data_IF_908424097371
#
_entry.id   IF_908424097371
#
_cell.length_a   1.000
_cell.length_b   1.000
_cell.length_c   1.000
_cell.angle_alpha   90.00
_cell.angle_beta   90.00
_cell.angle_gamma   90.00
#
_symmetry.space_group_name_H-M   'P 1'
#
loop_
_entity.id
_entity.type
_entity.pdbx_description
1 polymer ?
#
# COMPACT_ATOMS: atom_id res chain seq x y z
N UNK A 1 -14.63 8.92 -9.91
CA UNK A 1 -13.98 8.44 -8.26
C UNK A 1 -12.80 8.44 -8.68
N UNK A 2 -11.84 9.21 -7.91
CA UNK A 2 -10.39 9.39 -8.19
C UNK A 2 -9.63 8.11 -7.86
N UNK A 3 -8.55 7.29 -8.77
CA UNK A 3 -8.07 6.43 -8.55
C UNK A 3 -7.15 6.13 -7.00
N UNK A 4 -6.84 6.92 -6.35
CA UNK A 4 -6.64 6.70 -4.92
C UNK A 4 -7.54 6.64 -3.97
N UNK A 5 -9.10 7.39 -4.34
CA UNK A 5 -9.99 6.76 -3.38
C UNK A 5 -10.63 5.25 -4.02
N UNK A 6 -10.16 5.06 -4.56
CA UNK A 6 -10.72 3.33 -4.96
C UNK A 6 -9.50 2.62 -4.24
N UNK A 7 -7.96 3.20 -4.59
CA UNK A 7 -6.87 2.05 -3.85
C UNK A 7 -6.90 2.59 -1.94
N UNK A 8 -7.80 3.71 -1.76
CA UNK A 8 -7.60 3.65 -0.40
C UNK A 8 -9.03 2.99 0.22
N UNK A 9 -10.00 2.76 -0.36
CA UNK A 9 -11.35 1.39 -0.18
C UNK A 9 -10.69 0.07 -0.28
N UNK A 10 -9.82 0.12 -1.39
CA UNK A 10 -9.37 -1.34 -1.20
C UNK A 10 -8.39 -1.95 -0.02
N UNK A 11 -7.60 -0.55 0.70
CA UNK A 11 -6.86 -1.12 1.88
C UNK A 11 -8.02 -1.69 3.24
N UNK A 12 -9.03 -1.06 3.23
CA UNK A 12 -10.40 -1.12 4.28
C UNK A 12 -10.76 -2.60 3.73
N UNK A 13 -11.49 -2.69 2.31
CA UNK A 13 -11.82 -3.84 2.18
C UNK A 13 -10.73 -4.90 2.29
N UNK A 14 -9.81 -5.49 1.71
CA UNK A 14 -8.51 -6.34 2.04
C UNK A 14 -8.27 -6.87 3.03
N UNK A 15 -8.33 -5.84 4.48
CA UNK A 15 -7.91 -5.75 5.77
C UNK A 15 -6.72 -5.59 5.77
N UNK A 16 -6.08 -4.87 4.69
CA UNK A 16 -4.39 -4.44 4.42
C UNK A 16 -4.53 -3.46 5.80
N UNK A 17 -4.82 -2.56 5.62
CA UNK A 17 -4.83 -1.55 6.82
C UNK A 17 -6.37 -1.86 7.91
N UNK A 18 -5.83 -1.81 8.79
CA UNK A 18 -6.07 -1.82 10.47
C UNK A 18 -5.84 -0.60 10.95
N UNK A 19 -6.76 -0.16 12.05
CA UNK A 19 -6.68 1.03 13.02
C UNK A 19 -7.32 0.84 14.20
N UNK A 20 -6.85 0.77 15.20
CA UNK A 20 -7.38 0.80 17.17
C UNK A 20 -6.92 1.99 17.64
N UNK A 21 -7.16 2.42 18.15
CA UNK A 21 -6.97 3.87 18.73
C UNK A 21 -6.61 3.33 20.31
N UNK A 22 -7.46 2.47 20.67
CA UNK A 22 -7.47 2.25 22.44
C UNK A 22 -6.26 1.61 22.31
N UNK A 23 -5.82 0.56 21.84
CA UNK A 23 -4.68 -0.40 22.21
C UNK A 23 -3.56 -0.33 21.05
N UNK A 24 -4.30 -0.31 19.75
CA UNK A 24 -3.06 0.37 18.74
C UNK A 24 -2.25 -1.54 18.54
N UNK A 25 -0.96 -1.35 18.15
CA UNK A 25 0.08 -2.47 17.63
C UNK A 25 1.12 -2.15 17.65
N UNK A 26 1.90 -3.29 18.15
CA UNK A 26 3.48 -3.30 18.89
C UNK A 26 4.01 -3.74 17.19
N UNK A 27 4.96 -2.69 17.41
CA UNK A 27 5.88 -2.73 16.21
C UNK A 27 7.33 -3.35 16.28
N UNK A 28 7.84 -4.09 15.56
CA UNK A 28 9.11 -4.84 15.78
C UNK A 28 10.02 -3.92 16.44
N UNK A 29 10.31 -2.64 16.51
CA UNK A 29 10.91 -1.62 16.63
C UNK A 29 10.45 -1.52 18.46
N UNK A 30 9.35 -2.11 18.62
CA UNK A 30 9.04 -1.52 20.50
C UNK A 30 7.93 -0.99 20.34
N UNK A 31 8.36 0.45 19.29
CA UNK A 31 7.15 1.20 19.23
C UNK A 31 5.66 0.99 19.52
N UNK A 32 4.45 1.70 19.67
CA UNK A 32 3.09 0.54 19.37
C UNK A 32 2.36 2.34 18.74
N UNK A 33 1.92 1.46 17.57
CA UNK A 33 1.33 2.48 16.69
C UNK A 33 -0.45 2.36 16.35
N UNK A 34 -1.32 3.55 16.23
CA UNK A 34 -2.90 3.15 16.11
C UNK A 34 -2.56 2.56 14.76
N UNK A 35 -2.20 2.39 13.63
CA UNK A 35 -2.30 1.98 12.42
C UNK A 35 -0.61 0.86 12.32
N UNK A 36 -1.73 -0.08 11.10
CA UNK A 36 -1.24 -1.44 11.18
C UNK A 36 -1.66 -1.26 9.32
N UNK A 37 -0.33 -1.53 8.19
CA UNK A 37 -0.28 -1.38 7.23
C UNK A 37 0.64 -2.52 6.60
N UNK A 38 -0.04 -3.66 6.17
CA UNK A 38 0.50 -4.36 4.96
C UNK A 38 0.08 -4.37 3.39
N UNK A 39 0.97 -3.90 2.75
CA UNK A 39 0.98 -3.81 1.32
C UNK A 39 0.80 -5.12 0.71
N UNK A 40 1.50 -6.17 1.43
CA UNK A 40 1.41 -7.87 1.04
C UNK A 40 0.18 -8.34 0.47
N UNK A 41 -0.85 -8.18 1.55
CA UNK A 41 -1.84 -8.42 1.49
C UNK A 41 -2.84 -7.84 0.32
N UNK A 42 -2.66 -6.30 0.45
CA UNK A 42 -3.37 -5.34 -1.15
C UNK A 42 -2.63 -6.46 -1.95
N UNK A 43 -1.24 -6.78 -2.26
CA UNK A 43 -0.40 -6.67 -4.02
C UNK A 43 -0.92 -8.21 -4.36
N UNK A 44 -1.87 -8.99 -3.09
CA UNK A 44 -2.51 -10.25 -3.69
C UNK A 44 -3.54 -10.83 -4.21
N UNK A 45 -4.47 -8.89 -3.91
CA UNK A 45 -5.63 -9.36 -5.24
C UNK A 45 -5.42 -8.25 -6.09
N UNK A 46 -5.67 -9.04 -7.35
CA UNK A 46 -5.42 -8.60 -8.78
C UNK A 46 -5.84 -7.06 -9.19
N UNK A 47 -7.47 -6.34 -8.96
CA UNK A 47 -7.77 -5.51 -8.58
C UNK A 47 -6.96 -4.33 -8.31
N UNK A 48 -7.13 -4.25 -6.57
CA UNK A 48 -6.17 -3.07 -5.85
C UNK A 48 -4.50 -3.22 -7.00
N UNK A 49 -3.87 -4.10 -6.92
CA UNK A 49 -2.69 -4.46 -7.75
C UNK A 49 -2.38 -3.51 -8.79
N UNK A 50 -3.68 -3.15 -9.63
CA UNK A 50 -3.37 -2.43 -10.77
C UNK A 50 -3.53 -0.83 -10.51
N UNK A 51 -4.52 -1.11 -9.93
CA UNK A 51 -4.41 0.48 -9.13
C UNK A 51 -3.00 1.29 -8.38
N UNK A 52 -2.72 0.64 -8.01
CA UNK A 52 -1.10 0.83 -7.62
C UNK A 52 -0.26 0.80 -8.66
N UNK A 53 0.32 -0.16 -9.87
CA UNK A 53 0.62 0.20 -10.73
C UNK A 53 0.40 1.43 -11.80
N UNK A 54 -1.09 1.54 -11.82
CA UNK A 54 -1.67 2.41 -12.32
C UNK A 54 -0.68 4.03 -12.18
N UNK A 55 -1.07 3.86 -10.79
CA UNK A 55 -0.09 5.24 -9.79
C UNK A 55 1.06 5.78 -9.92
N UNK A 56 1.33 4.24 -9.83
CA UNK A 56 3.10 4.39 -9.92
C UNK A 56 3.54 4.57 -11.35
N UNK A 57 2.52 4.11 -12.63
CA UNK A 57 3.26 4.97 -14.16
C UNK A 57 2.84 6.42 -13.58
N UNK A 58 1.80 6.78 -13.83
CA UNK A 58 1.64 8.44 -13.31
C UNK A 58 2.48 9.05 -12.86
N UNK A 59 3.04 8.83 -11.97
CA UNK A 59 4.08 9.10 -11.16
C UNK A 59 5.45 9.38 -11.58
N UNK A 60 6.09 8.35 -12.32
CA UNK A 60 6.78 8.60 -13.16
C UNK A 60 7.46 8.49 -14.89
N UNK A 61 5.75 8.54 -15.36
CA UNK A 61 5.69 8.50 -16.60
C UNK A 61 6.23 9.33 -17.41
N UNK A 62 6.92 10.56 -17.13
CA UNK A 62 7.35 11.49 -17.74
C UNK A 62 9.30 11.56 -17.24
N UNK A 63 9.81 10.73 -16.71
CA UNK A 63 10.71 10.46 -16.35
C UNK A 63 11.72 9.57 -17.08
N UNK A 64 12.86 9.80 -17.74
CA UNK A 64 14.25 9.37 -18.28
C UNK A 64 14.04 8.27 -17.33
N UNK A 65 13.88 7.18 -17.57
CA UNK A 65 13.98 5.67 -16.49
C UNK A 65 14.44 4.47 -18.26
N UNK A 66 15.82 4.14 -17.37
CA UNK A 66 16.80 3.07 -18.49
C UNK A 66 16.62 1.85 -17.73
N UNK A 67 15.89 1.80 -16.34
CA UNK A 67 15.98 0.93 -15.37
C UNK A 67 14.89 1.11 -14.44
N UNK A 68 14.45 -0.22 -13.96
CA UNK A 68 13.25 0.09 -12.42
C UNK A 68 14.48 -0.77 -11.70
N UNK A 69 14.65 -0.83 -10.48
CA UNK A 69 14.72 -1.77 -9.43
C UNK A 69 13.92 -2.39 -7.99
N UNK A 70 13.30 -3.19 -7.87
CA UNK A 70 12.50 -3.72 -7.21
C UNK A 70 13.46 -4.18 -5.69
N UNK A 71 12.98 -3.91 -4.73
CA UNK A 71 13.52 -4.35 -3.36
C UNK A 71 13.10 -6.13 -3.32
N UNK A 72 14.08 -6.72 -3.00
CA UNK A 72 14.51 -7.75 -2.41
C UNK A 72 12.75 -8.71 -1.83
N UNK A 73 12.43 -8.14 -0.94
CA UNK A 73 10.75 -8.22 -0.38
C UNK A 73 10.48 -7.00 0.41
N UNK A 74 9.21 -6.43 -0.41
CA UNK A 74 8.71 -5.67 -0.04
C UNK A 74 7.94 -5.69 1.43
#
# INVERSE_FOLDING_TARGET
MLVKDALAKAFVTTQSFKWDKAKGFKLASGATSPFYVDCRVLMAHPGPRALVAQLAFDAMNDLPVDCIGGLEIG
#
